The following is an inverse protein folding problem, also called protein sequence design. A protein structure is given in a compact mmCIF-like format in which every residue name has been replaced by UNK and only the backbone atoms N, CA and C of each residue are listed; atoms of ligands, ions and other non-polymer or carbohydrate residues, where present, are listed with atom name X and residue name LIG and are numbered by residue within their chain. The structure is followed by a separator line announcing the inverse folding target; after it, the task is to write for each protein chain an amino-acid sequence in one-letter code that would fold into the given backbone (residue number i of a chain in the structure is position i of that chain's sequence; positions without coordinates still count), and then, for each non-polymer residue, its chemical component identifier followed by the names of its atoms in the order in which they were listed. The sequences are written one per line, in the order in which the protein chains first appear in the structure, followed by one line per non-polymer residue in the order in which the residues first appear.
data_IF_134942038646
#
_entry.id   IF_134942038646
#
_cell.length_a   1.000
_cell.length_b   1.000
_cell.length_c   1.000
_cell.angle_alpha   90.00
_cell.angle_beta   90.00
_cell.angle_gamma   90.00
#
_symmetry.space_group_name_H-M   'P 1'
#
loop_
_entity.id
_entity.type
_entity.pdbx_description
1 polymer ?
#
# COMPACT_ATOMS: atom_id res chain seq x y z
N UNK A 1 -50.57 -35.84 -4.79
CA UNK A 1 -49.16 -35.28 -5.07
C UNK A 1 -48.37 -33.99 -3.90
N UNK A 2 -48.13 -33.62 -3.01
CA UNK A 2 -47.61 -33.46 -2.11
C UNK A 2 -45.75 -33.24 -2.46
N UNK A 3 -45.45 -32.28 -3.48
CA UNK A 3 -44.35 -31.98 -3.83
C UNK A 3 -43.80 -30.55 -2.92
N UNK A 4 -43.97 -30.32 -1.46
CA UNK A 4 -44.15 -28.90 -0.55
C UNK A 4 -43.53 -29.61 0.54
N UNK A 5 -42.86 -30.73 0.76
CA UNK A 5 -42.07 -30.67 1.91
C UNK A 5 -40.61 -31.27 1.81
N UNK A 6 -40.13 -30.53 2.51
CA UNK A 6 -38.43 -30.93 3.01
C UNK A 6 -37.52 -30.50 1.83
N UNK A 7 -37.26 -29.23 1.74
CA UNK A 7 -36.05 -28.81 1.46
C UNK A 7 -36.09 -28.19 2.92
N UNK A 8 -34.86 -28.76 3.63
CA UNK A 8 -34.42 -28.07 5.41
C UNK A 8 -33.95 -26.54 4.91
N UNK A 9 -34.82 -25.23 5.30
CA UNK A 9 -34.62 -23.98 5.46
C UNK A 9 -33.01 -23.40 5.40
N UNK A 10 -32.42 -24.45 6.35
CA UNK A 10 -31.34 -24.28 6.93
C UNK A 10 -30.19 -24.62 5.55
N UNK A 11 -30.65 -25.63 5.07
CA UNK A 11 -29.54 -25.89 3.70
C UNK A 11 -29.38 -24.97 2.76
N UNK A 12 -30.89 -24.44 2.26
CA UNK A 12 -31.00 -23.05 1.30
C UNK A 12 -29.69 -22.04 1.66
N UNK A 13 -29.90 -21.55 3.17
CA UNK A 13 -29.57 -20.29 3.38
C UNK A 13 -27.80 -20.53 3.29
N UNK A 14 -27.55 -21.98 4.01
CA UNK A 14 -26.18 -22.12 3.67
C UNK A 14 -26.24 -21.94 2.15
N UNK A 15 -26.49 -22.46 1.62
CA UNK A 15 -25.76 -22.55 0.05
C UNK A 15 -25.72 -21.03 -0.03
N UNK A 16 -26.89 -20.36 -0.63
CA UNK A 16 -26.68 -18.30 -0.37
C UNK A 16 -25.87 -18.24 0.09
N UNK A 17 -25.29 -17.86 0.92
CA UNK A 17 -23.92 -17.93 1.94
C UNK A 17 -22.83 -18.44 0.85
N UNK A 18 -22.41 -19.54 0.87
CA UNK A 18 -21.71 -20.29 -0.26
C UNK A 18 -21.53 -19.91 -1.51
N UNK A 19 -22.95 -19.31 -2.10
CA UNK A 19 -22.54 -18.55 -3.21
C UNK A 19 -22.19 -17.30 -3.46
N UNK A 20 -22.44 -16.56 -2.42
CA UNK A 20 -22.28 -14.66 -2.31
C UNK A 20 -20.79 -14.93 -2.02
N UNK A 21 -19.69 -16.04 -1.10
CA UNK A 21 -18.57 -16.39 -1.28
C UNK A 21 -17.48 -16.43 -2.11
N UNK A 22 -18.11 -17.06 -3.07
CA UNK A 22 -17.94 -17.48 -4.33
C UNK A 22 -18.02 -16.32 -5.40
N UNK A 23 -18.97 -15.27 -5.11
CA UNK A 23 -18.76 -14.58 -6.46
C UNK A 23 -17.99 -13.42 -5.63
N UNK A 24 -17.80 -12.92 -4.25
CA UNK A 24 -16.94 -11.92 -3.51
C UNK A 24 -15.25 -12.67 -4.01
N UNK A 25 -15.26 -13.85 -4.24
CA UNK A 25 -13.89 -14.35 -4.31
C UNK A 25 -13.46 -13.81 -5.99
N UNK A 26 -14.43 -14.57 -6.96
CA UNK A 26 -14.60 -14.07 -8.24
C UNK A 26 -13.86 -12.22 -8.64
N UNK A 27 -15.02 -11.39 -7.81
CA UNK A 27 -15.01 -10.08 -8.14
C UNK A 27 -13.51 -9.50 -7.24
N UNK A 28 -13.07 -10.57 -6.46
CA UNK A 28 -11.28 -10.14 -5.65
C UNK A 28 -10.11 -10.25 -6.68
N UNK A 29 -10.77 -11.36 -7.21
CA UNK A 29 -9.34 -12.09 -8.27
C UNK A 29 -9.36 -11.15 -9.48
N UNK A 30 -10.85 -10.43 -10.21
CA UNK A 30 -10.79 -9.82 -11.44
C UNK A 30 -10.21 -7.82 -10.96
N UNK A 31 -10.70 -7.49 -9.71
CA UNK A 31 -10.11 -6.63 -8.94
C UNK A 31 -8.75 -6.39 -8.80
N UNK A 32 -7.73 -7.51 -8.31
CA UNK A 32 -6.66 -7.60 -8.16
C UNK A 32 -5.86 -7.84 -9.77
N UNK A 33 -6.34 -8.68 -10.91
CA UNK A 33 -5.55 -8.63 -11.83
C UNK A 33 -6.06 -7.14 -12.52
N UNK A 34 -7.02 -6.41 -12.56
CA UNK A 34 -7.11 -5.06 -12.96
C UNK A 34 -6.48 -3.97 -12.60
N UNK A 35 -5.88 -3.60 -11.40
CA UNK A 35 -4.95 -2.91 -10.19
C UNK A 35 -3.64 -3.06 -10.50
N UNK A 36 -3.48 -4.71 -10.52
CA UNK A 36 -2.12 -5.19 -11.28
C UNK A 36 -1.71 -4.34 -12.48
N UNK A 37 -2.25 -4.60 -13.44
CA UNK A 37 -2.24 -4.55 -14.75
C UNK A 37 -2.26 -2.43 -14.74
N UNK A 38 -3.31 -1.97 -14.34
CA UNK A 38 -3.23 -0.53 -13.92
C UNK A 38 -1.72 -0.23 -13.24
N UNK A 39 -1.04 -0.75 -12.34
CA UNK A 39 0.28 -0.57 -11.91
C UNK A 39 1.40 -0.39 -12.91
N UNK A 40 1.23 -1.41 -13.46
CA UNK A 40 2.17 -2.28 -14.48
C UNK A 40 2.38 -0.93 -15.44
N UNK A 41 0.98 -0.17 -16.15
CA UNK A 41 0.87 0.45 -17.00
C UNK A 41 1.06 2.41 -16.22
N UNK A 42 0.92 2.62 -15.18
CA UNK A 42 1.54 3.97 -14.45
C UNK A 42 2.44 3.40 -14.09
N UNK A 43 3.39 2.79 -14.62
CA UNK A 43 4.93 2.54 -13.64
C UNK A 43 5.64 3.77 -14.55
N UNK A 44 6.71 4.17 -13.79
CA UNK A 44 7.09 5.26 -14.15
C UNK A 44 7.01 6.76 -14.88
N UNK A 45 5.37 6.98 -15.03
CA UNK A 45 4.74 8.26 -14.98
C UNK A 45 4.65 8.97 -13.70
N UNK A 46 5.08 10.22 -13.89
CA UNK A 46 5.00 11.21 -13.29
C UNK A 46 3.62 11.33 -12.13
N UNK A 47 2.56 11.13 -13.16
CA UNK A 47 1.34 11.80 -12.39
C UNK A 47 0.67 9.94 -12.35
N UNK A 48 0.25 9.75 -11.07
CA UNK A 48 -0.81 8.57 -11.08
C UNK A 48 -2.08 8.98 -10.70
N UNK A 49 -3.17 7.85 -10.66
CA UNK A 49 -4.09 8.34 -10.45
C UNK A 49 -4.28 8.28 -8.56
N UNK A 50 -5.37 8.71 -8.12
CA UNK A 50 -5.13 8.84 -6.49
C UNK A 50 -5.24 7.72 -5.98
N UNK A 51 -5.88 6.56 -6.50
CA UNK A 51 -6.06 4.93 -5.99
C UNK A 51 -4.79 4.18 -5.90
N UNK A 52 -3.97 4.87 -7.06
CA UNK A 52 -2.53 3.64 -6.89
C UNK A 52 -1.36 4.79 -6.08
N UNK A 53 -2.04 5.64 -5.95
CA UNK A 53 -0.84 5.61 -4.78
C UNK A 53 -0.58 5.50 -3.52
N UNK A 54 0.35 5.18 -2.73
CA UNK A 54 0.57 4.68 -1.63
C UNK A 54 -0.31 5.29 -0.25
N UNK A 55 -1.29 4.22 0.62
CA UNK A 55 -1.93 4.99 1.44
C UNK A 55 -1.22 4.79 2.83
N UNK A 56 -0.52 6.64 2.57
CA UNK A 56 -0.38 6.92 3.65
C UNK A 56 -0.95 8.27 4.69
N UNK A 57 -0.55 8.08 5.52
CA UNK A 57 -1.01 9.24 6.76
C UNK A 57 -0.79 10.75 5.71
N UNK A 58 -1.87 11.75 5.74
CA UNK A 58 -1.78 13.14 5.32
C UNK A 58 -0.28 13.68 5.82
N UNK A 59 0.24 13.78 6.84
CA UNK A 59 1.53 14.34 7.14
C UNK A 59 2.75 13.46 6.80
N UNK A 60 2.71 12.71 6.53
CA UNK A 60 3.72 11.93 6.15
C UNK A 60 3.90 12.08 4.65
N UNK A 61 2.79 12.57 3.85
CA UNK A 61 2.54 12.94 2.12
C UNK A 61 3.36 14.18 2.43
N UNK A 62 3.17 14.72 3.47
CA UNK A 62 3.19 16.36 3.39
C UNK A 62 5.33 16.72 3.75
N UNK A 63 5.37 15.86 4.40
CA UNK A 63 6.47 15.68 4.81
C UNK A 63 7.47 15.84 3.23
N UNK A 64 9.20 16.33 3.86
CA UNK A 64 9.57 16.42 2.53
C UNK A 64 10.69 14.77 2.27
N UNK A 65 11.14 15.17 0.90
CA UNK A 65 11.62 13.84 0.59
C UNK A 65 13.17 13.24 1.43
N UNK A 66 13.50 12.49 1.22
CA UNK A 66 14.54 12.04 1.91
C UNK A 66 15.45 12.89 0.98
N UNK A 67 16.03 12.83 -0.18
CA UNK A 67 16.59 13.55 -0.92
C UNK A 67 16.49 15.30 -0.71
N UNK A 68 15.90 15.44 -0.41
CA UNK A 68 15.83 17.06 -0.13
C UNK A 68 15.90 17.17 1.85
N UNK A 69 15.53 16.55 2.57
CA UNK A 69 15.79 16.10 3.86
C UNK A 69 17.64 16.01 3.80
N UNK A 70 18.45 15.53 3.30
CA UNK A 70 19.63 15.37 3.16
C UNK A 70 20.48 16.32 1.92
N UNK A 71 19.75 17.21 1.53
CA UNK A 71 20.17 18.59 0.90
C UNK A 71 21.08 19.47 1.72
N UNK A 72 22.12 19.03 1.65
CA UNK A 72 23.42 20.13 2.33
C UNK A 72 24.40 21.53 1.81
N UNK A 73 24.06 22.46 2.47
CA UNK A 73 24.66 23.54 1.04
C UNK A 73 26.09 23.10 1.06
N UNK A 74 26.45 23.71 -0.03
CA UNK A 74 27.93 23.08 -0.57
C UNK A 74 28.94 23.87 0.55
N UNK A 75 28.90 24.90 0.84
CA UNK A 75 29.68 25.34 2.30
C UNK A 75 29.21 24.48 4.37
N UNK A 76 28.22 23.71 4.08
CA UNK A 76 28.27 22.78 5.31
C UNK A 76 28.92 21.70 4.72
N UNK A 77 28.93 21.25 3.24
CA UNK A 77 29.59 20.19 3.06
C UNK A 77 31.11 20.05 3.22
N UNK A 78 31.63 21.12 2.77
CA UNK A 78 32.78 21.70 2.84
C UNK A 78 33.45 21.48 4.50
N UNK A 79 32.42 22.04 5.79
CA UNK A 79 32.64 22.22 6.44
C UNK A 79 32.49 20.87 7.43
N UNK A 80 31.95 19.92 6.96
CA UNK A 80 31.52 18.47 7.60
C UNK A 80 32.97 17.65 7.24
N UNK A 81 33.30 18.21 5.51
CA UNK A 81 34.71 17.42 5.16
C UNK A 81 35.85 17.71 6.06
N UNK A 82 36.12 18.70 6.21
CA UNK A 82 37.04 19.72 6.74
C UNK A 82 37.37 19.42 8.65
N UNK A 83 36.01 19.60 9.66
CA UNK A 83 35.47 19.28 10.59
C UNK A 83 34.75 18.09 10.88
N UNK A 84 35.36 16.31 10.54
CA UNK A 84 34.03 15.67 11.16
C UNK A 84 35.18 15.54 12.83
N UNK A 85 33.43 15.42 13.21
CA UNK A 85 33.05 15.11 14.63
C UNK A 85 33.90 13.66 14.74
N UNK A 86 35.02 13.86 15.93
CA UNK A 86 36.03 12.80 16.30
C UNK A 86 35.49 12.01 17.46
N UNK A 87 35.45 10.40 17.57
CA UNK A 87 35.38 10.26 19.07
C UNK A 87 36.45 9.93 19.70
N UNK A 88 36.11 10.33 20.95
CA UNK A 88 37.58 10.63 21.83
C UNK A 88 37.26 10.35 22.99
N UNK A 89 37.77 9.83 23.95
CA UNK A 89 37.82 8.96 25.44
C UNK A 89 38.41 9.84 25.90
N UNK A 90 38.35 10.32 27.20
CA UNK A 90 39.41 11.23 28.41
C UNK A 90 39.88 10.17 29.46
N UNK A 91 41.17 10.19 30.01
CA UNK A 91 41.43 9.16 30.74
C UNK A 91 41.55 9.48 32.06
N UNK A 92 40.81 8.63 32.79
CA UNK A 92 40.78 8.65 33.89
C UNK A 92 41.94 9.72 34.86
#
# INVERSE_FOLDING_TARGET
FAITGLFPAAAAAANCAATAKIKARDLRVINQTQKENLRKFYKGKKYKPLDLRPKKTRAMRRQLNKHEENLKTKKQQRKERQYPLQKYAVKA
#
